data_IF_332423636367
#
_entry.id   IF_332423636367
#
_cell.length_a   1.000
_cell.length_b   1.000
_cell.length_c   1.000
_cell.angle_alpha   90.00
_cell.angle_beta   90.00
_cell.angle_gamma   90.00
#
_symmetry.space_group_name_H-M   'P 1'
#
loop_
_entity.id
_entity.type
_entity.pdbx_description
1 polymer ?
#
# COMPACT_ATOMS: atom_id res chain seq x y z
N UNK A 1 3.33 22.48 -29.63
CA UNK A 1 2.28 22.15 -28.06
C UNK A 1 3.03 21.34 -27.24
N UNK A 2 3.67 21.38 -26.50
CA UNK A 2 4.20 20.29 -25.46
C UNK A 2 3.05 19.96 -24.68
N UNK A 3 2.16 19.28 -24.84
CA UNK A 3 1.28 18.80 -23.99
C UNK A 3 1.82 17.65 -23.16
N UNK A 4 1.82 18.20 -22.05
CA UNK A 4 2.26 17.01 -21.04
C UNK A 4 0.66 16.22 -20.75
N UNK A 5 1.21 14.86 -21.16
CA UNK A 5 0.38 13.56 -21.20
C UNK A 5 -0.32 13.37 -19.91
N UNK A 6 0.38 13.65 -18.55
CA UNK A 6 -0.55 13.90 -17.23
C UNK A 6 -2.01 14.97 -17.49
N UNK A 7 -1.91 16.07 -18.27
CA UNK A 7 -3.47 16.97 -18.48
C UNK A 7 -4.04 15.80 -19.03
N UNK A 8 -3.89 15.09 -19.86
CA UNK A 8 -4.90 14.34 -20.47
C UNK A 8 -5.67 13.05 -19.38
N UNK A 9 -4.76 12.95 -18.34
CA UNK A 9 -5.37 12.11 -17.47
C UNK A 9 -5.15 12.76 -15.82
N UNK A 10 -5.55 14.18 -15.65
CA UNK A 10 -5.37 14.50 -14.59
C UNK A 10 -6.31 14.19 -13.79
N UNK A 11 -7.78 13.98 -14.10
CA UNK A 11 -8.50 13.65 -13.49
C UNK A 11 -8.72 12.13 -12.77
N UNK A 12 -7.79 11.40 -13.37
CA UNK A 12 -7.22 9.97 -13.10
C UNK A 12 -6.55 10.09 -12.14
N UNK A 13 -4.93 10.65 -12.14
CA UNK A 13 -4.12 11.25 -11.02
C UNK A 13 -4.59 11.68 -10.01
N UNK A 14 -5.58 12.69 -9.95
CA UNK A 14 -5.64 13.15 -8.87
C UNK A 14 -6.93 12.63 -7.92
N UNK A 15 -6.88 11.17 -8.64
CA UNK A 15 -7.99 10.68 -7.67
C UNK A 15 -6.95 8.82 -7.30
N UNK A 16 -5.99 8.83 -7.59
CA UNK A 16 -4.89 7.65 -6.96
C UNK A 16 -3.49 8.23 -6.46
N UNK A 17 -2.96 7.98 -5.86
CA UNK A 17 -1.60 7.75 -5.64
C UNK A 17 -0.25 6.38 -6.83
N UNK A 18 0.85 6.89 -6.71
CA UNK A 18 1.79 6.21 -7.62
C UNK A 18 2.83 5.41 -6.73
N UNK A 19 3.29 4.54 -6.73
CA UNK A 19 4.17 3.97 -5.77
C UNK A 19 5.62 4.46 -6.48
N UNK A 20 6.39 4.36 -5.50
CA UNK A 20 7.93 5.84 -5.53
C UNK A 20 8.68 5.21 -4.07
N UNK A 21 9.49 4.52 -4.38
CA UNK A 21 10.72 4.10 -3.69
C UNK A 21 11.29 4.93 -3.42
N UNK A 22 11.80 5.35 -2.20
CA UNK A 22 12.22 6.82 -1.23
C UNK A 22 13.21 7.07 -1.85
N UNK A 23 14.67 6.00 -1.66
CA UNK A 23 15.82 6.42 -2.42
C UNK A 23 15.87 6.61 -4.04
N UNK A 24 14.85 6.51 -4.83
CA UNK A 24 14.26 7.02 -6.24
C UNK A 24 13.82 7.93 -5.87
N UNK A 25 12.83 8.54 -5.44
CA UNK A 25 12.34 9.91 -5.30
C UNK A 25 13.98 10.97 -4.81
N UNK A 26 14.92 11.03 -4.28
CA UNK A 26 16.13 11.16 -3.53
C UNK A 26 17.01 11.53 -5.06
N UNK A 27 16.51 10.35 -6.23
CA UNK A 27 17.76 10.33 -7.05
C UNK A 27 17.02 11.03 -8.10
N UNK A 28 16.36 11.96 -8.08
CA UNK A 28 15.72 12.37 -8.81
C UNK A 28 13.65 12.18 -9.82
N UNK A 29 13.17 11.27 -9.28
CA UNK A 29 12.12 11.05 -9.24
C UNK A 29 11.10 11.75 -8.91
N UNK A 30 11.25 12.64 -7.33
CA UNK A 30 10.87 13.86 -7.04
C UNK A 30 10.24 15.11 -7.88
N UNK A 31 11.16 15.11 -8.85
CA UNK A 31 10.59 15.89 -9.90
C UNK A 31 9.65 15.46 -10.92
N UNK A 32 10.05 14.75 -11.48
CA UNK A 32 9.06 14.01 -12.13
C UNK A 32 7.68 13.98 -12.04
N UNK A 33 7.41 13.59 -10.24
CA UNK A 33 6.57 14.19 -9.54
C UNK A 33 6.14 14.94 -9.61
N UNK A 34 6.19 16.10 -9.17
CA UNK A 34 5.74 17.15 -8.99
C UNK A 34 5.41 17.53 -10.40
N UNK A 35 5.87 17.82 -11.42
CA UNK A 35 5.90 17.71 -12.70
C UNK A 35 4.67 17.66 -13.54
N UNK A 36 4.35 16.30 -12.95
CA UNK A 36 3.55 15.90 -13.63
C UNK A 36 2.52 15.29 -12.59
N UNK A 37 1.94 16.25 -11.36
CA UNK A 37 1.40 16.37 -9.57
C UNK A 37 0.94 15.00 -9.94
N UNK A 38 1.72 14.11 -9.65
CA UNK A 38 1.78 12.52 -8.85
C UNK A 38 1.79 12.40 -7.45
N UNK A 39 0.87 11.87 -7.50
CA UNK A 39 1.13 11.58 -5.44
C UNK A 39 1.85 10.50 -5.05
N UNK A 40 3.05 10.72 -4.57
CA UNK A 40 3.48 9.50 -3.98
C UNK A 40 3.07 8.42 -3.38
N UNK A 41 2.97 7.34 -3.34
CA UNK A 41 3.23 5.75 -2.06
C UNK A 41 4.47 6.42 -2.28
N UNK A 42 4.89 6.38 -1.13
CA UNK A 42 6.63 6.50 -0.83
C UNK A 42 6.95 4.79 -0.09
N UNK A 43 7.76 4.46 -0.79
CA UNK A 43 7.78 3.12 -0.11
C UNK A 43 9.25 3.16 0.59
N UNK A 44 9.70 2.74 1.75
CA UNK A 44 10.46 2.78 3.09
C UNK A 44 11.21 1.78 2.84
N UNK A 45 11.30 1.06 1.96
CA UNK A 45 12.31 -0.09 1.79
C UNK A 45 13.72 0.35 1.67
N UNK A 46 14.33 -1.15 1.68
CA UNK A 46 16.18 -1.14 1.93
C UNK A 46 16.27 -0.86 3.09
N UNK A 47 17.55 -0.06 2.47
CA UNK A 47 18.56 0.62 3.91
C UNK A 47 17.98 2.12 4.26
N UNK A 48 17.31 3.54 3.24
CA UNK A 48 16.43 4.00 3.91
C UNK A 48 17.06 4.56 5.00
N UNK A 49 15.79 4.15 5.74
CA UNK A 49 15.42 3.96 7.30
C UNK A 49 16.84 3.93 8.24
N UNK A 50 18.10 3.51 7.66
CA UNK A 50 19.11 3.52 8.53
C UNK A 50 20.34 4.73 8.31
N UNK A 51 19.98 4.57 6.91
CA UNK A 51 21.07 5.79 6.09
C UNK A 51 20.68 7.09 5.85
N UNK A 52 19.06 7.47 5.95
CA UNK A 52 18.78 8.79 5.60
C UNK A 52 18.58 9.67 7.08
N UNK A 53 18.91 10.81 7.03
CA UNK A 53 19.03 11.52 8.37
C UNK A 53 17.46 11.93 8.34
N UNK A 54 16.76 12.28 8.99
CA UNK A 54 15.30 13.11 9.23
C UNK A 54 15.07 14.40 8.63
N UNK A 55 16.07 15.27 8.17
CA UNK A 55 16.25 16.53 7.42
C UNK A 55 16.07 16.14 5.89
N UNK A 56 16.32 14.63 5.72
CA UNK A 56 16.25 14.56 4.26
C UNK A 56 14.87 14.09 3.96
N UNK A 57 14.04 13.15 5.14
CA UNK A 57 12.61 12.95 4.79
C UNK A 57 12.10 14.40 4.94
N UNK A 58 12.20 15.43 5.71
CA UNK A 58 11.94 16.66 6.30
C UNK A 58 11.72 17.54 4.67
N UNK A 59 13.06 17.29 4.10
CA UNK A 59 13.74 18.30 2.96
C UNK A 59 12.25 17.54 1.76
N UNK A 60 11.80 16.20 1.79
CA UNK A 60 11.25 15.32 0.66
C UNK A 60 10.09 16.34 0.86
N UNK A 61 9.06 15.94 2.23
CA UNK A 61 7.70 16.33 2.39
C UNK A 61 7.58 17.67 2.15
N UNK A 62 8.61 18.39 2.37
CA UNK A 62 8.36 19.91 2.51
C UNK A 62 8.25 20.06 0.94
N UNK A 63 8.85 19.60 -0.26
CA UNK A 63 8.84 19.65 -1.90
C UNK A 63 7.79 19.14 -1.63
N UNK A 64 6.96 18.19 -1.51
CA UNK A 64 5.62 17.13 -2.04
C UNK A 64 4.43 18.68 -1.34
N UNK A 65 4.54 19.01 -0.20
CA UNK A 65 3.86 20.23 -0.12
C UNK A 65 4.18 21.18 -0.28
N UNK A 66 5.35 21.94 -0.72
CA UNK A 66 4.97 22.84 -1.45
C UNK A 66 4.04 23.16 -2.87
N UNK A 67 4.57 21.89 -3.49
CA UNK A 67 3.77 21.31 -4.62
C UNK A 67 2.50 21.05 -4.68
N UNK A 68 1.47 21.30 -3.17
CA UNK A 68 0.77 20.81 -2.87
C UNK A 68 0.27 19.61 -3.32
N UNK A 69 0.96 18.22 -3.33
CA UNK A 69 0.89 17.17 -3.27
C UNK A 69 0.52 16.18 -1.88
N UNK A 70 -0.22 15.34 -1.67
CA UNK A 70 -0.49 14.41 -0.77
C UNK A 70 0.31 13.00 -1.22
N UNK A 71 0.58 12.41 0.30
CA UNK A 71 1.49 11.14 0.02
C UNK A 71 0.75 10.10 0.94
N UNK A 72 0.88 9.02 0.70
CA UNK A 72 1.10 7.54 1.02
C UNK A 72 2.49 7.32 1.97
N UNK A 73 2.22 5.99 2.33
CA UNK A 73 3.64 5.85 3.03
C UNK A 73 3.30 4.41 2.75
N UNK A 74 4.24 3.67 1.95
CA UNK A 74 4.40 1.91 2.40
C UNK A 74 5.56 1.71 3.64
N UNK A 75 4.91 1.03 4.26
CA UNK A 75 6.24 0.20 5.65
C UNK A 75 7.23 -0.81 4.99
N UNK A 76 8.36 -0.93 5.47
CA UNK A 76 9.36 -1.85 4.65
C UNK A 76 8.69 -2.94 5.49
N UNK A 77 8.98 -4.47 4.56
CA UNK A 77 8.55 -5.47 4.91
C UNK A 77 9.36 -6.36 4.77
N UNK A 78 10.41 -6.36 3.67
CA UNK A 78 11.47 -7.24 3.22
C UNK A 78 12.34 -7.92 4.79
N UNK A 79 12.49 -9.25 4.55
CA UNK A 79 13.30 -9.58 5.87
C UNK A 79 12.84 -9.09 7.02
N UNK A 80 11.75 -8.82 7.14
CA UNK A 80 10.53 -8.26 8.68
C UNK A 80 10.01 -9.13 9.02
N UNK A 81 9.75 -9.80 10.56
CA UNK A 81 9.14 -10.41 11.02
C UNK A 81 8.41 -9.68 12.54
N UNK A 82 7.11 -9.42 11.78
CA UNK A 82 6.14 -8.33 12.57
C UNK A 82 5.52 -9.58 13.72
N UNK A 83 5.44 -10.92 13.22
CA UNK A 83 4.69 -12.24 14.12
C UNK A 83 5.87 -13.06 14.74
N UNK A 84 7.40 -12.58 14.25
CA UNK A 84 8.82 -13.67 14.58
C UNK A 84 8.57 -13.58 15.75
N UNK A 85 9.35 -15.42 15.90
CA UNK A 85 9.46 -15.84 17.48
C UNK A 85 11.11 -15.84 18.35
N UNK A 86 12.04 -15.34 17.01
CA UNK A 86 13.53 -14.88 17.40
C UNK A 86 13.08 -13.73 18.16
N UNK A 87 13.84 -13.57 19.37
CA UNK A 87 13.40 -12.05 20.23
C UNK A 87 14.60 -10.70 19.29
N UNK A 88 15.77 -11.29 19.13
CA UNK A 88 16.64 -11.00 18.35
C UNK A 88 15.87 -9.77 16.48
N UNK A 89 15.68 -10.90 15.91
CA UNK A 89 14.77 -10.57 14.24
C UNK A 89 14.00 -9.56 15.10
N UNK A 90 12.73 -9.83 15.81
CA UNK A 90 11.73 -9.47 16.31
C UNK A 90 11.93 -7.88 16.84
N UNK A 91 13.02 -7.72 17.57
CA UNK A 91 13.61 -6.48 18.20
C UNK A 91 14.08 -5.38 16.78
N UNK A 92 15.30 -6.02 15.46
CA UNK A 92 15.31 -5.31 14.85
C UNK A 92 14.26 -5.13 14.07
N UNK A 93 13.37 -5.58 13.46
CA UNK A 93 11.44 -5.55 13.10
C UNK A 93 11.05 -3.92 13.71
N UNK A 94 10.48 -4.86 15.22
CA UNK A 94 9.89 -3.69 15.36
C UNK A 94 11.03 -2.00 15.47
N UNK A 95 12.18 -2.04 15.67
CA UNK A 95 12.93 -1.03 15.65
C UNK A 95 13.02 -0.25 14.04
N UNK A 96 12.78 -0.97 12.76
CA UNK A 96 12.35 -0.85 11.59
C UNK A 96 11.46 -0.22 11.30
N UNK A 97 10.26 -0.98 11.62
CA UNK A 97 9.28 -0.69 11.60
C UNK A 97 8.49 0.72 12.22
N UNK A 98 9.35 1.20 13.56
CA UNK A 98 9.07 2.17 14.31
C UNK A 98 9.37 3.51 13.84
N UNK A 99 10.81 3.23 13.18
CA UNK A 99 11.70 4.59 12.16
C UNK A 99 10.27 4.43 11.21
N UNK A 100 10.04 3.59 10.21
CA UNK A 100 8.51 4.00 9.39
C UNK A 100 7.87 4.85 10.20
N UNK A 101 7.36 4.25 10.87
CA UNK A 101 5.77 4.81 11.61
C UNK A 101 6.10 6.06 12.06
N UNK A 102 7.19 6.73 12.49
CA UNK A 102 8.06 7.78 13.23
C UNK A 102 7.48 8.83 12.06
N UNK A 103 7.97 8.51 10.97
CA UNK A 103 7.93 9.48 9.57
C UNK A 103 6.60 9.90 9.17
N UNK A 104 5.25 9.18 9.96
CA UNK A 104 4.01 10.10 10.12
C UNK A 104 4.03 11.52 10.33
N UNK A 105 4.96 11.86 11.49
CA UNK A 105 4.60 13.39 11.78
C UNK A 105 5.48 13.70 11.14
N UNK A 106 6.43 13.51 10.06
CA UNK A 106 6.90 14.32 9.00
C UNK A 106 6.30 14.69 7.62
N UNK A 107 5.93 13.19 7.26
CA UNK A 107 5.44 13.28 5.84
C UNK A 107 4.13 13.35 6.09
N UNK A 108 3.39 13.74 7.19
CA UNK A 108 1.50 13.34 7.22
C UNK A 108 0.81 13.00 6.32
N UNK A 109 1.00 11.34 6.09
CA UNK A 109 0.62 10.56 4.75
C UNK A 109 -0.92 9.86 5.31
N UNK A 110 -1.67 10.43 3.57
CA UNK A 110 -2.75 9.88 4.01
C UNK A 110 -3.05 8.45 4.54
N UNK A 111 -2.41 7.07 4.49
CA UNK A 111 -2.12 5.90 5.04
C UNK A 111 -0.93 5.60 4.87
N UNK A 112 -0.46 4.54 5.76
CA UNK A 112 0.51 3.61 6.13
C UNK A 112 0.09 2.72 5.82
N UNK A 113 0.73 1.75 4.83
CA UNK A 113 0.30 0.42 4.27
C UNK A 113 1.21 -0.64 4.82
N UNK A 114 1.32 -1.54 5.25
CA UNK A 114 1.68 -2.75 6.18
C UNK A 114 1.16 -3.89 5.49
N UNK A 115 2.54 -5.13 5.46
CA UNK A 115 2.36 -6.26 5.75
C UNK A 115 2.37 -7.08 6.28
N UNK A 116 1.41 -7.93 6.80
CA UNK A 116 1.60 -9.15 7.93
C UNK A 116 2.52 -9.54 8.22
N UNK A 117 3.68 -10.12 7.69
CA UNK A 117 4.45 -10.76 7.80
C UNK A 117 3.93 -13.06 7.95
N UNK A 118 3.09 -12.49 7.75
CA UNK A 118 2.43 -14.37 7.62
C UNK A 118 3.19 -15.26 6.56
N UNK A 119 3.57 -16.22 6.69
CA UNK A 119 3.32 -16.95 5.85
C UNK A 119 3.39 -18.75 6.31
N UNK A 120 2.00 -19.27 5.75
CA UNK A 120 1.41 -20.38 6.26
C UNK A 120 2.37 -21.65 6.56
N UNK A 121 3.81 -21.55 5.64
CA UNK A 121 4.65 -22.84 5.24
C UNK A 121 5.77 -22.84 7.12
N UNK A 122 5.94 -21.51 7.43
CA UNK A 122 6.52 -21.26 8.24
C UNK A 122 5.66 -20.84 9.54
N UNK A 123 4.65 -20.62 10.10
CA UNK A 123 3.91 -20.13 10.70
C UNK A 123 2.64 -20.78 11.69
N UNK A 124 2.18 -21.48 10.28
CA UNK A 124 0.86 -22.47 10.83
C UNK A 124 0.76 -23.43 12.34
N UNK A 125 1.72 -24.27 12.67
CA UNK A 125 2.41 -24.66 13.55
C UNK A 125 2.48 -23.76 15.03
N UNK A 126 2.76 -22.92 14.58
CA UNK A 126 2.70 -22.01 15.63
C UNK A 126 1.97 -20.66 15.80
N UNK A 127 0.77 -21.01 14.87
CA UNK A 127 0.08 -19.94 14.42
C UNK A 127 -0.80 -18.75 15.96
N UNK A 128 -1.29 -19.19 16.95
CA UNK A 128 -1.24 -18.08 17.91
C UNK A 128 0.20 -17.81 18.91
N UNK A 129 1.29 -18.28 19.00
CA UNK A 129 2.14 -17.63 19.13
C UNK A 129 2.43 -16.29 18.28
N UNK A 130 2.79 -16.77 16.71
CA UNK A 130 2.70 -15.71 15.96
C UNK A 130 1.88 -14.50 15.89
N UNK A 131 0.43 -14.69 16.19
CA UNK A 131 -0.35 -14.18 15.84
C UNK A 131 -0.44 -12.96 17.35
N UNK A 132 -0.05 -13.79 18.58
CA UNK A 132 0.14 -13.06 19.77
C UNK A 132 1.69 -11.84 19.87
N UNK A 133 2.40 -12.34 19.26
CA UNK A 133 3.52 -11.01 19.18
C UNK A 133 3.26 -10.32 17.79
N UNK A 134 2.56 -11.22 16.49
CA UNK A 134 2.39 -9.59 15.27
C UNK A 134 1.12 -8.99 16.48
N UNK A 135 0.50 -8.86 17.01
CA UNK A 135 -0.58 -8.07 18.03
C UNK A 135 0.20 -6.78 18.69
N UNK A 136 1.21 -7.68 19.51
CA UNK A 136 2.01 -6.89 20.42
C UNK A 136 2.75 -5.94 19.49
N UNK A 137 3.57 -6.54 18.20
CA UNK A 137 4.11 -5.28 17.48
C UNK A 137 3.26 -4.23 16.65
N UNK A 138 1.77 -4.42 16.64
CA UNK A 138 1.38 -3.57 15.24
C UNK A 138 0.40 -2.56 16.59
N UNK A 139 0.02 -3.22 18.13
CA UNK A 139 -0.52 -2.49 18.85
C UNK A 139 0.53 -0.73 19.02
N UNK A 140 1.87 -1.17 19.38
CA UNK A 140 2.77 -0.45 19.37
C UNK A 140 2.71 0.95 18.25
N UNK A 141 2.55 0.46 17.27
CA UNK A 141 2.68 0.58 15.96
C UNK A 141 1.06 1.69 15.66
N UNK A 142 0.26 1.03 15.55
CA UNK A 142 -0.85 1.80 15.53
C UNK A 142 -0.82 2.86 16.86
N UNK A 143 -0.38 2.93 17.74
CA UNK A 143 -0.75 4.51 18.99
C UNK A 143 0.23 4.92 17.76
N UNK A 144 1.41 4.80 17.68
CA UNK A 144 2.26 6.04 16.90
C UNK A 144 1.41 6.69 15.46
N UNK A 145 1.02 6.12 14.69
CA UNK A 145 0.16 6.51 13.52
C UNK A 145 -0.96 7.16 13.65
N UNK A 146 -1.61 6.81 15.30
CA UNK A 146 -3.02 7.42 15.77
C UNK A 146 -2.46 8.71 16.45
N UNK A 147 -1.11 8.89 17.03
CA UNK A 147 -0.84 10.19 17.75
C UNK A 147 -1.21 11.19 16.26
N UNK A 148 -0.42 11.10 15.06
CA UNK A 148 -0.07 11.50 13.88
C UNK A 148 -1.34 11.69 12.97
N UNK A 149 -2.63 11.31 13.41
CA UNK A 149 -3.98 10.82 12.46
C UNK A 149 -3.66 10.27 11.11
N UNK A 150 -2.80 9.02 11.33
CA UNK A 150 -2.22 8.16 10.11
C UNK A 150 -3.48 6.70 10.49
N UNK A 151 -3.97 6.69 9.27
CA UNK A 151 -4.91 5.18 9.47
C UNK A 151 -3.14 4.21 8.69
N UNK A 152 -3.58 3.25 9.32
CA UNK A 152 -2.56 1.71 9.17
C UNK A 152 -3.64 1.24 8.01
N UNK A 153 -3.23 0.57 6.92
CA UNK A 153 -3.87 -0.41 6.36
C UNK A 153 -2.93 -1.48 5.97
N UNK A 154 -3.34 -2.82 6.74
CA UNK A 154 -2.75 -4.43 6.28
C UNK A 154 -3.13 -4.43 5.02
N UNK A 155 -2.27 -4.95 4.27
CA UNK A 155 -2.33 -5.51 2.81
C UNK A 155 -2.81 -7.11 2.99
N UNK A 156 -3.38 -7.82 2.02
CA UNK A 156 -3.21 -8.83 1.37
C UNK A 156 -1.77 -9.10 0.96
N UNK A 157 -0.75 -10.31 0.87
CA UNK A 157 0.04 -10.39 0.11
C UNK A 157 0.70 -11.92 0.12
N UNK A 158 0.91 -13.30 0.61
CA UNK A 158 1.00 -14.35 0.31
C UNK A 158 -0.19 -15.38 0.79
N UNK A 159 -1.16 -14.76 1.90
CA UNK A 159 -1.95 -15.19 2.20
C UNK A 159 -2.82 -15.78 1.47
N UNK A 160 -3.49 -16.92 1.34
CA UNK A 160 -4.32 -17.29 0.24
C UNK A 160 -5.93 -16.96 0.26
N UNK A 161 -6.20 -16.67 1.94
CA UNK A 161 -7.47 -16.55 2.18
C UNK A 161 -7.37 -15.47 3.51
N UNK A 162 -8.70 -14.54 3.40
CA UNK A 162 -8.69 -13.42 4.66
C UNK A 162 -8.49 -13.78 6.00
N UNK A 163 -8.34 -14.90 6.52
CA UNK A 163 -8.43 -15.67 7.98
C UNK A 163 -7.45 -14.71 8.41
N UNK A 164 -6.23 -14.46 8.39
CA UNK A 164 -5.27 -14.32 9.04
C UNK A 164 -5.48 -12.66 9.54
N UNK A 165 -5.68 -11.85 8.84
CA UNK A 165 -6.30 -10.49 8.98
C UNK A 165 -7.84 -10.58 9.64
N UNK A 166 -8.47 -11.50 9.43
CA UNK A 166 -9.54 -11.01 10.28
C UNK A 166 -9.31 -11.29 11.70
N UNK A 167 -8.62 -12.62 12.36
CA UNK A 167 -7.95 -12.90 13.36
C UNK A 167 -7.24 -11.68 13.82
N UNK A 168 -6.04 -11.35 13.32
CA UNK A 168 -5.05 -10.09 13.98
C UNK A 168 -6.32 -8.64 14.15
N UNK A 169 -7.10 -8.47 13.34
CA UNK A 169 -7.89 -7.17 12.99
C UNK A 169 -9.40 -7.33 14.58
N UNK A 170 -9.37 -8.49 14.88
CA UNK A 170 -10.82 -8.56 15.84
C UNK A 170 -9.79 -8.37 17.24
N UNK A 171 -8.68 -8.92 17.28
CA UNK A 171 -7.47 -8.29 18.00
C UNK A 171 -7.29 -7.21 18.39
N UNK A 172 -6.70 -6.36 17.31
CA UNK A 172 -6.58 -4.90 17.03
C UNK A 172 -8.15 -3.86 17.20
N UNK A 173 -9.03 -4.50 17.34
CA UNK A 173 -10.24 -4.11 16.90
C UNK A 173 -10.16 -2.60 17.64
N UNK A 174 -9.85 -2.01 18.52
CA UNK A 174 -9.50 -0.92 19.68
C UNK A 174 -9.30 0.17 19.09
N UNK A 175 -7.85 0.22 17.78
CA UNK A 175 -6.96 0.44 17.39
C UNK A 175 -7.16 0.93 15.74
N UNK A 176 -8.50 0.50 15.47
CA UNK A 176 -9.10 0.67 13.50
C UNK A 176 -8.14 0.17 12.87
N UNK A 177 -7.40 -0.82 12.27
CA UNK A 177 -7.11 -1.71 11.68
C UNK A 177 -8.11 -1.15 10.14
N UNK A 178 -7.50 -0.60 9.35
CA UNK A 178 -7.72 -0.83 7.77
C UNK A 178 -7.28 -1.69 7.25
N UNK A 179 -7.67 -1.85 6.14
CA UNK A 179 -7.57 -2.92 5.11
C UNK A 179 -7.28 -2.68 3.53
N UNK A 180 -6.05 -3.14 3.24
CA UNK A 180 -5.85 -2.75 1.83
C UNK A 180 -5.66 -3.74 0.92
N UNK A 181 -6.31 -3.81 0.14
CA UNK A 181 -6.47 -5.10 -1.13
C UNK A 181 -5.58 -4.84 -2.17
N UNK A 182 -4.53 -5.36 -2.27
CA UNK A 182 -3.78 -5.46 -3.76
C UNK A 182 -4.57 -6.58 -4.69
N UNK A 183 -4.69 -6.36 -5.60
CA UNK A 183 -5.40 -6.74 -6.62
C UNK A 183 -4.50 -7.75 -7.55
N UNK A 184 -3.37 -7.36 -7.60
CA UNK A 184 -2.43 -8.52 -8.25
C UNK A 184 -1.60 -9.79 -7.39
N UNK A 185 -1.83 -9.07 -5.70
CA UNK A 185 -1.49 -10.28 -5.13
C UNK A 185 -2.68 -11.19 -5.07
N UNK A 186 -3.62 -11.03 -5.03
CA UNK A 186 -4.76 -12.38 -5.36
C UNK A 186 -4.72 -13.38 -6.82
N UNK A 187 -4.30 -12.46 -7.65
CA UNK A 187 -3.94 -12.96 -9.02
C UNK A 187 -2.85 -13.52 -8.82
N UNK A 188 -1.93 -13.17 -8.30
CA UNK A 188 -0.63 -14.01 -8.38
C UNK A 188 -0.33 -15.08 -7.31
N UNK A 189 -1.18 -15.06 -6.24
CA UNK A 189 -0.74 -15.63 -4.89
C UNK A 189 -2.25 -15.93 -4.10
N UNK A 190 -3.28 -15.77 -4.22
CA UNK A 190 -4.69 -15.72 -3.50
C UNK A 190 -4.59 -16.94 -3.48
N UNK A 191 -4.88 -17.59 -4.63
CA UNK A 191 -5.62 -18.44 -5.20
C UNK A 191 -7.49 -18.50 -4.79
N UNK A 192 -7.66 -17.49 -3.88
CA UNK A 192 -9.20 -17.07 -4.02
C UNK A 192 -9.18 -15.54 -4.60
N UNK A 193 -10.52 -15.18 -4.68
CA UNK A 193 -11.07 -14.17 -5.43
C UNK A 193 -11.53 -13.06 -4.47
N UNK A 194 -11.44 -11.78 -5.17
CA UNK A 194 -11.57 -10.62 -4.62
C UNK A 194 -12.77 -10.41 -3.65
N UNK A 195 -13.55 -11.20 -4.30
CA UNK A 195 -15.05 -11.68 -3.50
C UNK A 195 -15.19 -12.19 -2.25
N UNK A 196 -13.74 -13.13 -2.02
CA UNK A 196 -13.75 -14.09 -0.76
C UNK A 196 -13.06 -13.19 0.32
N UNK A 197 -12.42 -12.28 0.07
CA UNK A 197 -11.85 -11.17 0.62
C UNK A 197 -12.40 -10.04 1.22
N UNK A 198 -12.94 -9.29 -0.13
CA UNK A 198 -14.52 -8.26 0.11
C UNK A 198 -15.48 -9.22 1.69
N UNK A 199 -15.97 -10.39 0.78
CA UNK A 199 -17.27 -10.76 2.13
C UNK A 199 -16.75 -10.62 3.59
N UNK A 200 -15.36 -10.88 4.10
CA UNK A 200 -14.93 -11.19 5.34
C UNK A 200 -14.48 -9.77 5.60
N UNK A 201 -14.06 -8.78 5.02
CA UNK A 201 -13.12 -7.31 5.22
C UNK A 201 -13.64 -6.42 4.42
N UNK A 202 -14.80 -6.29 4.01
CA UNK A 202 -15.46 -5.47 3.50
C UNK A 202 -15.79 -3.54 4.53
N UNK A 203 -16.28 -4.36 5.52
CA UNK A 203 -16.28 -3.51 6.67
C UNK A 203 -15.05 -2.06 6.75
N UNK A 204 -13.66 -3.06 6.65
CA UNK A 204 -12.38 -2.35 6.66
C UNK A 204 -11.87 -1.82 5.50
N UNK A 205 -12.19 -2.55 4.22
CA UNK A 205 -11.29 -1.71 2.73
C UNK A 205 -11.31 -0.35 2.92
N UNK A 206 -10.45 0.00 2.86
CA UNK A 206 -10.06 1.34 2.70
C UNK A 206 -9.22 1.65 1.70
N UNK A 207 -8.22 1.31 1.30
CA UNK A 207 -7.31 1.28 0.20
C UNK A 207 -7.16 0.14 -0.43
N UNK A 208 -6.85 0.63 -1.65
CA UNK A 208 -6.66 -0.38 -3.00
C UNK A 208 -5.47 -0.68 -3.50
N UNK A 209 -4.47 -1.39 -3.70
CA UNK A 209 -3.33 -1.46 -4.46
C UNK A 209 -3.87 -2.03 -6.39
N UNK A 210 -3.32 -0.82 -7.33
CA UNK A 210 -3.84 -1.80 -8.84
C UNK A 210 -2.80 -1.58 -9.26
N UNK A 211 -2.29 -3.07 -9.82
CA UNK A 211 -1.56 -3.34 -11.01
C UNK A 211 -2.07 -4.50 -11.73
N UNK A 212 -1.50 -5.27 -12.65
CA UNK A 212 -1.63 -6.65 -13.90
C UNK A 212 -0.60 -7.47 -13.34
N UNK A 213 -1.07 -8.77 -13.59
CA UNK A 213 -0.45 -9.79 -13.93
C UNK A 213 -1.20 -10.81 -14.44
N UNK A 214 -0.19 -12.17 -15.06
CA UNK A 214 -1.14 -13.10 -15.99
C UNK A 214 -0.92 -14.31 -14.78
N UNK A 215 -1.70 -13.89 -13.49
CA UNK A 215 -1.83 -15.36 -12.72
C UNK A 215 -0.95 -16.46 -12.23
N UNK A 216 1.15 -16.46 -12.40
CA UNK A 216 1.81 -17.03 -12.18
C UNK A 216 2.77 -16.58 -11.24
N UNK A 217 2.92 -14.93 -10.98
CA UNK A 217 3.95 -14.47 -10.91
C UNK A 217 3.08 -13.47 -10.58
N UNK A 218 3.64 -12.18 -9.63
CA UNK A 218 3.46 -10.50 -9.36
C UNK A 218 4.38 -9.72 -10.09
N UNK A 219 3.56 -9.50 -11.26
CA UNK A 219 4.33 -8.85 -12.78
C UNK A 219 4.25 -7.28 -12.66
N UNK A 220 3.25 -6.59 -11.66
CA UNK A 220 3.50 -4.98 -12.40
C UNK A 220 3.14 -4.63 -13.35
N UNK A 221 2.52 -5.47 -14.39
CA UNK A 221 2.25 -4.92 -15.86
C UNK A 221 0.89 -3.87 -15.64
N UNK A 222 0.54 -2.94 -16.66
CA UNK A 222 -0.36 -2.37 -16.84
C UNK A 222 -1.47 -3.17 -16.53
N UNK A 223 -2.26 -2.30 -15.80
CA UNK A 223 -3.78 -2.69 -16.03
C UNK A 223 -4.63 -2.90 -17.02
N UNK A 224 -5.07 -4.00 -17.48
CA UNK A 224 -6.01 -4.40 -18.50
C UNK A 224 -5.46 -5.40 -19.63
N UNK A 225 -3.54 -5.11 -19.37
CA UNK A 225 -2.50 -6.19 -19.81
C UNK A 225 -2.54 -8.02 -19.25
N UNK A 226 -3.31 -8.36 -18.34
CA UNK A 226 -3.26 -9.60 -17.23
C UNK A 226 -5.04 -10.17 -17.11
N UNK A 227 -4.54 -10.56 -16.14
CA UNK A 227 -6.15 -11.38 -16.09
C UNK A 227 -7.12 -10.77 -15.19
N UNK A 228 -7.06 -9.64 -14.33
CA UNK A 228 -7.88 -9.20 -13.37
C UNK A 228 -9.37 -8.30 -14.14
N UNK A 229 -10.39 -8.68 -13.13
CA UNK A 229 -11.02 -7.57 -14.03
C UNK A 229 -11.45 -6.75 -13.63
N UNK A 230 -11.32 -5.89 -13.34
CA UNK A 230 -10.70 -4.26 -12.99
C UNK A 230 -12.29 -3.85 -12.76
N UNK A 231 -13.14 -4.16 -14.47
CA UNK A 231 -14.48 -3.42 -14.54
C UNK A 231 -15.47 -4.01 -13.22
N UNK A 232 -15.49 -5.18 -13.36
CA UNK A 232 -16.21 -5.84 -12.31
C UNK A 232 -16.29 -5.60 -10.89
N UNK A 233 -15.19 -5.39 -10.35
CA UNK A 233 -14.49 -4.93 -9.43
C UNK A 233 -15.05 -3.83 -8.75
N UNK A 234 -14.30 -2.54 -9.92
CA UNK A 234 -14.83 -0.90 -9.65
C UNK A 234 -16.36 -0.72 -9.72
N UNK A 235 -17.39 -1.76 -10.51
CA UNK A 235 -18.57 -2.07 -10.27
C UNK A 235 -19.35 -2.63 -8.95
N UNK A 236 -18.82 -3.46 -8.22
CA UNK A 236 -18.93 -3.20 -7.28
C UNK A 236 -18.83 -2.37 -5.70
N UNK A 237 -17.59 -1.86 -5.97
CA UNK A 237 -17.11 -0.80 -5.54
C UNK A 237 -18.18 0.52 -5.60
N UNK A 238 -18.62 0.80 -6.31
CA UNK A 238 -19.60 1.88 -6.89
C UNK A 238 -21.11 0.91 -6.51
N UNK A 239 -21.20 0.09 -6.44
CA UNK A 239 -22.45 -0.65 -5.65
C UNK A 239 -22.69 -0.86 -4.22
N UNK A 240 -21.57 -0.57 -3.41
CA UNK A 240 -20.91 -0.85 -1.99
C UNK A 240 -21.02 0.29 -1.83
N UNK A 241 -21.09 2.05 -2.69
CA UNK A 241 -20.50 3.36 -2.36
C UNK A 241 -19.19 3.18 -1.46
N UNK A 242 -18.33 2.68 -1.88
CA UNK A 242 -16.99 2.76 -1.27
C UNK A 242 -15.68 3.04 -2.08
N UNK A 243 -15.47 4.02 -1.62
CA UNK A 243 -14.04 5.30 -2.07
C UNK A 243 -13.16 5.03 -1.75
N UNK A 244 -11.78 3.93 -1.74
CA UNK A 244 -11.12 3.43 -1.22
C UNK A 244 -9.87 4.43 -1.98
N UNK A 245 -8.57 4.87 -1.02
CA UNK A 245 -7.63 5.38 -1.63
C UNK A 245 -7.68 4.42 -2.65
N UNK A 246 -6.68 4.69 -3.28
CA UNK A 246 -5.85 4.08 -4.58
C UNK A 246 -4.66 3.71 -5.00
N UNK A 247 -3.96 2.87 -5.14
CA UNK A 247 -2.55 3.28 -5.32
C UNK A 247 -2.36 2.12 -6.66
N UNK A 248 -1.80 2.85 -7.79
CA UNK A 248 -0.92 2.38 -8.89
C UNK A 248 0.08 1.53 -8.73
N UNK A 249 0.88 0.91 -9.23
CA UNK A 249 2.01 0.10 -8.55
C UNK A 249 3.10 -0.14 -10.10
N UNK A 250 3.01 0.58 -10.52
CA UNK A 250 4.06 0.23 -12.08
C UNK A 250 5.48 -0.03 -11.43
N UNK A 251 6.08 -1.04 -12.09
CA UNK A 251 7.65 -1.08 -12.56
C UNK A 251 8.19 -0.04 -13.77
N UNK A 252 7.39 0.46 -14.10
CA UNK A 252 8.17 1.19 -15.28
C UNK A 252 7.35 2.29 -15.66
N UNK A 253 7.97 3.23 -16.29
CA UNK A 253 6.80 4.61 -16.44
C UNK A 253 6.23 4.67 -17.82
N UNK A 254 6.35 3.13 -18.99
CA UNK A 254 5.34 2.62 -19.80
C UNK A 254 4.04 2.31 -19.42
N UNK A 255 4.19 1.59 -17.85
CA UNK A 255 3.21 0.87 -17.49
C UNK A 255 2.71 1.47 -17.04
N UNK A 256 3.02 2.44 -16.31
CA UNK A 256 2.07 3.87 -15.84
C UNK A 256 1.24 4.59 -16.33
N UNK A 257 2.01 5.00 -17.79
CA UNK A 257 1.22 5.64 -18.38
C UNK A 257 0.51 4.67 -19.42
N UNK A 258 0.47 3.88 -19.48
CA UNK A 258 -0.52 2.04 -20.24
C UNK A 258 -1.93 2.61 -19.13
N UNK A 259 -1.32 2.13 -18.10
CA UNK A 259 -2.15 2.08 -16.97
C UNK A 259 -3.25 3.20 -17.09
N UNK A 260 -3.27 4.42 -16.67
CA UNK A 260 -4.05 5.89 -17.13
C UNK A 260 -4.65 5.58 -18.15
N UNK A 261 -4.16 5.47 -19.14
CA UNK A 261 -4.83 5.40 -20.90
C UNK A 261 -6.29 4.03 -20.22
N UNK A 262 -5.74 3.38 -19.81
CA UNK A 262 -6.48 2.02 -19.88
C UNK A 262 -7.70 2.51 -18.74
N UNK A 263 -7.13 3.17 -17.72
CA UNK A 263 -8.20 3.55 -16.22
C UNK A 263 -9.42 4.19 -17.17
N UNK A 264 -9.01 5.39 -18.05
CA UNK A 264 -9.76 6.71 -18.61
C UNK A 264 -10.43 5.43 -19.75
N UNK A 265 -9.98 4.70 -20.40
CA UNK A 265 -10.49 3.78 -21.91
C UNK A 265 -11.56 3.07 -21.02
N UNK A 266 -11.66 2.19 -19.50
CA UNK A 266 -12.90 1.49 -18.89
C UNK A 266 -13.21 2.34 -18.20
N UNK A 267 -13.19 3.43 -17.56
CA UNK A 267 -13.90 4.61 -16.90
C UNK A 267 -13.91 3.76 -15.35
N UNK A 268 -12.73 3.45 -15.04
CA UNK A 268 -12.67 2.86 -13.49
C UNK A 268 -12.84 3.40 -12.66
N UNK A 269 -12.79 4.81 -13.20
CA UNK A 269 -12.65 5.86 -11.28
C UNK A 269 -13.74 6.83 -11.53
N UNK A 270 -14.66 6.35 -12.74
CA UNK A 270 -15.50 7.41 -12.97
C UNK A 270 -17.10 6.79 -11.83
N UNK A 271 -17.54 7.96 -10.78
CA UNK A 271 -18.47 7.68 -10.07
C UNK A 271 -18.05 7.03 -8.34
N UNK A 272 -16.64 6.89 -8.03
CA UNK A 272 -16.02 6.95 -7.00
C UNK A 272 -16.11 8.74 -5.81
N UNK A 273 -17.12 8.25 -5.75
CA UNK A 273 -16.71 10.05 -4.62
C UNK A 273 -16.44 9.30 -3.43
#
# INVERSE_FOLDING_TARGET
MNDNPAETYAHIINRCFINAPFGLLRQGLLDLFINNRFRPEISLEGDCLWTTGENEFQATADSLRAAGLQCTLHAPFFDLAPGGLDPKILAVTREKLHRAFALSAIFQPRSIVCHLGYDDNKHSYKFEEWLRISEETWTGLLEIARRNNTPVMFENTYETEPRVHQLLFERLQSHGPGFCLDVGHLTAYAGSSWQTWTDALLPRLRQVHLHDNRGRRDEHIAIGLGIFNFKEFFDFLRRQRISPLITLEPHSENDLWLSLRNIGEMKLFEGLD
#
